data_IF_648974608557
#
_entry.id   IF_648974608557
#
_cell.length_a   1.000
_cell.length_b   1.000
_cell.length_c   1.000
_cell.angle_alpha   90.00
_cell.angle_beta   90.00
_cell.angle_gamma   90.00
#
_symmetry.space_group_name_H-M   'P 1'
#
loop_
_entity.id
_entity.type
_entity.pdbx_description
1 polymer ?
#
# COMPACT_ATOMS: atom_id res chain seq x y z
N UNK A 1 10.71 -23.89 13.57
CA UNK A 1 10.06 -23.18 14.79
C UNK A 1 9.90 -21.92 14.28
N UNK A 2 8.74 -21.67 13.43
CA UNK A 2 8.15 -20.68 13.59
C UNK A 2 8.35 -19.55 14.46
N UNK A 3 8.94 -18.52 14.39
CA UNK A 3 8.91 -17.58 15.11
C UNK A 3 7.60 -17.11 15.42
N UNK A 4 6.78 -17.15 16.39
CA UNK A 4 5.53 -16.73 16.69
C UNK A 4 5.97 -14.85 16.80
N UNK A 5 6.06 -13.90 15.96
CA UNK A 5 6.08 -12.95 15.72
C UNK A 5 4.65 -12.48 15.89
N UNK A 6 4.61 -11.57 16.83
CA UNK A 6 3.57 -11.09 17.16
C UNK A 6 3.54 -9.33 16.42
N UNK A 7 2.01 -9.57 15.67
CA UNK A 7 2.14 -8.37 14.66
C UNK A 7 2.51 -7.21 15.62
N UNK A 8 2.52 -5.52 15.05
CA UNK A 8 2.94 -4.58 15.23
C UNK A 8 2.34 -3.66 14.72
N UNK A 9 1.62 -3.06 15.30
CA UNK A 9 0.91 -1.54 14.80
C UNK A 9 1.71 -0.52 14.98
N UNK A 10 2.43 0.53 13.91
CA UNK A 10 3.04 2.03 14.09
C UNK A 10 1.76 3.02 13.83
N UNK A 11 1.59 3.64 15.06
CA UNK A 11 0.38 4.58 14.57
C UNK A 11 1.22 6.02 14.49
N UNK A 12 1.04 6.72 13.63
CA UNK A 12 2.29 7.76 13.31
C UNK A 12 1.22 8.81 13.29
N UNK A 13 1.62 10.15 14.00
CA UNK A 13 1.06 11.88 13.89
C UNK A 13 1.85 12.78 14.64
N UNK A 14 0.87 13.81 14.26
CA UNK A 14 1.60 14.99 14.97
C UNK A 14 1.12 14.79 16.39
N UNK A 15 0.07 14.06 16.56
CA UNK A 15 -0.88 13.65 17.89
C UNK A 15 -0.83 15.29 18.98
N UNK A 16 -1.31 16.76 18.11
CA UNK A 16 -1.38 17.78 18.85
C UNK A 16 -1.91 17.47 19.92
N UNK A 17 -1.81 18.64 21.37
CA UNK A 17 -2.15 18.82 22.43
C UNK A 17 -2.48 17.73 22.93
N UNK A 18 -3.84 17.08 23.26
CA UNK A 18 -3.95 15.47 24.33
C UNK A 18 -4.20 14.63 23.00
N UNK A 19 -4.55 14.88 21.67
CA UNK A 19 -4.44 13.72 20.74
C UNK A 19 -4.52 12.59 21.57
N UNK A 20 -2.74 12.80 21.74
CA UNK A 20 -2.62 11.13 21.64
C UNK A 20 -3.46 10.42 23.27
N UNK A 21 -3.13 10.98 24.03
CA UNK A 21 -4.31 10.61 25.78
C UNK A 21 -5.42 10.01 24.92
N UNK A 22 -6.23 11.07 24.70
CA UNK A 22 -7.50 10.87 23.53
C UNK A 22 -7.51 9.03 22.95
N UNK A 23 -6.76 9.25 21.89
CA UNK A 23 -6.44 8.26 21.05
C UNK A 23 -6.21 7.09 21.91
N UNK A 24 -5.21 6.98 22.86
CA UNK A 24 -5.07 5.64 23.44
C UNK A 24 -6.17 5.61 24.26
N UNK A 25 -6.82 6.28 25.41
CA UNK A 25 -8.21 5.93 25.85
C UNK A 25 -9.24 5.35 24.93
N UNK A 26 -9.53 5.92 23.36
CA UNK A 26 -10.70 5.55 22.55
C UNK A 26 -10.14 3.95 22.24
N UNK A 27 -8.95 3.57 22.27
CA UNK A 27 -8.16 1.96 21.94
C UNK A 27 -8.40 1.53 22.74
N UNK A 28 -7.94 1.86 24.33
CA UNK A 28 -8.30 0.94 25.46
C UNK A 28 -9.94 0.45 25.99
N UNK A 29 -10.80 1.82 25.30
CA UNK A 29 -12.22 1.34 25.16
C UNK A 29 -12.66 0.51 23.92
N UNK A 30 -12.35 0.00 22.96
CA UNK A 30 -12.52 -0.59 22.02
C UNK A 30 -11.86 -1.70 21.28
N UNK A 31 -10.39 -1.72 21.87
CA UNK A 31 -9.73 -2.96 21.50
C UNK A 31 -9.37 -3.35 22.41
N UNK A 32 -9.52 -4.81 22.32
CA UNK A 32 -9.00 -6.04 23.64
C UNK A 32 -7.25 -5.62 23.97
N UNK A 33 -6.61 -5.67 25.32
CA UNK A 33 -6.02 -5.32 25.97
C UNK A 33 -4.48 -5.45 25.36
N UNK A 34 -4.48 -6.65 25.02
CA UNK A 34 -3.30 -7.91 24.20
C UNK A 34 -3.35 -7.37 22.95
N UNK A 35 -4.08 -6.51 22.38
CA UNK A 35 -3.76 -5.97 20.65
C UNK A 35 -3.09 -4.51 20.72
N UNK A 36 -4.15 -3.62 21.82
CA UNK A 36 -3.58 -2.45 22.21
C UNK A 36 -2.35 -1.93 22.59
N UNK A 37 -1.43 -2.93 23.75
CA UNK A 37 -0.26 -2.95 23.71
C UNK A 37 1.11 -3.51 22.74
N UNK A 38 -0.10 -3.55 21.36
CA UNK A 38 1.06 -4.19 20.17
C UNK A 38 1.27 -2.49 19.20
N UNK A 39 0.46 -1.77 19.74
CA UNK A 39 0.32 -0.66 19.10
C UNK A 39 1.68 0.64 19.79
N UNK A 40 2.53 0.88 18.54
CA UNK A 40 3.49 1.83 18.78
C UNK A 40 2.74 2.80 18.44
N UNK A 41 2.98 4.14 19.57
CA UNK A 41 2.16 5.43 19.26
C UNK A 41 3.75 6.31 19.19
N UNK A 42 3.94 7.15 17.69
CA UNK A 42 4.91 8.00 16.93
C UNK A 42 4.68 9.08 16.98
N UNK A 43 4.73 10.23 18.18
CA UNK A 43 4.44 11.60 18.03
C UNK A 43 5.89 12.55 16.89
N UNK A 44 4.89 13.18 15.93
CA UNK A 44 5.69 13.77 15.24
C UNK A 44 6.00 14.08 13.79
N UNK A 45 6.68 14.82 13.27
CA UNK A 45 5.96 15.04 11.50
C UNK A 45 7.15 13.45 11.17
N UNK A 46 5.90 13.09 10.66
CA UNK A 46 6.15 11.60 9.28
C UNK A 46 7.30 12.99 8.02
N UNK A 47 6.79 14.16 7.50
CA UNK A 47 7.94 14.58 6.64
C UNK A 47 9.69 14.87 7.64
N UNK A 48 9.75 14.60 8.95
CA UNK A 48 11.06 14.76 9.24
C UNK A 48 11.51 13.51 9.67
N UNK A 49 10.80 12.21 9.38
CA UNK A 49 11.51 10.84 9.55
C UNK A 49 12.45 10.84 8.22
N UNK A 50 13.62 9.87 8.33
CA UNK A 50 14.62 9.71 7.43
C UNK A 50 14.44 7.93 7.54
N UNK A 51 15.10 7.42 6.22
CA UNK A 51 15.14 6.58 6.09
C UNK A 51 15.97 5.40 7.17
N UNK A 52 17.10 5.46 7.25
CA UNK A 52 18.10 4.90 8.34
C UNK A 52 16.53 4.88 9.62
N UNK A 53 16.19 6.15 10.58
CA UNK A 53 15.05 6.35 11.36
C UNK A 53 14.32 4.93 11.08
N UNK A 54 13.37 4.40 9.86
CA UNK A 54 12.41 3.97 9.63
C UNK A 54 13.00 2.41 10.03
N UNK A 55 14.58 2.32 9.30
CA UNK A 55 14.80 1.05 9.00
C UNK A 55 15.00 0.32 10.57
N UNK A 56 15.87 1.44 11.36
CA UNK A 56 15.78 0.76 12.98
C UNK A 56 14.47 0.86 13.62
N UNK A 57 13.44 1.78 13.74
CA UNK A 57 11.99 1.40 13.66
C UNK A 57 10.92 -0.15 13.64
N UNK A 58 11.34 -0.35 12.00
CA UNK A 58 10.75 -1.61 11.63
C UNK A 58 11.49 -2.60 11.55
N UNK A 59 11.42 -3.52 12.87
CA UNK A 59 11.86 -4.78 12.91
C UNK A 59 11.71 -5.98 11.89
N UNK A 60 10.41 -5.32 10.74
CA UNK A 60 10.44 -6.32 10.31
C UNK A 60 9.24 -5.78 8.95
N UNK A 61 9.86 -5.92 7.96
CA UNK A 61 8.81 -5.15 6.35
C UNK A 61 7.26 -5.44 6.83
N UNK A 62 7.00 -4.11 6.34
CA UNK A 62 5.22 -3.46 6.64
C UNK A 62 4.50 -4.96 5.53
N UNK A 63 2.76 -5.20 5.86
CA UNK A 63 2.23 -5.42 5.38
C UNK A 63 1.23 -4.42 4.96
N UNK A 64 0.83 -3.66 5.85
CA UNK A 64 -0.27 -2.84 5.52
C UNK A 64 0.90 -1.44 5.55
N UNK A 65 0.02 0.12 4.76
CA UNK A 65 0.86 0.78 4.98
C UNK A 65 -0.59 1.66 4.40
N UNK A 66 -1.05 2.44 5.46
CA UNK A 66 -2.05 3.14 5.32
C UNK A 66 -1.54 4.79 5.74
N UNK A 67 -1.96 5.68 4.51
CA UNK A 67 -1.62 6.97 4.59
C UNK A 67 -2.92 7.76 4.33
N UNK A 68 -2.87 8.31 5.86
CA UNK A 68 -3.70 9.36 5.31
C UNK A 68 -2.98 10.98 6.30
N UNK A 69 -1.86 11.42 5.91
CA UNK A 69 -1.68 12.24 6.06
C UNK A 69 -0.72 13.27 5.38
N UNK A 70 -0.22 14.47 5.04
CA UNK A 70 -0.27 15.38 4.24
C UNK A 70 -1.62 15.26 2.96
N UNK A 71 -2.06 16.25 2.32
CA UNK A 71 -2.74 16.91 1.47
C UNK A 71 -2.54 17.58 0.22
N UNK A 72 -0.73 17.93 0.03
CA UNK A 72 -0.19 18.11 -0.86
C UNK A 72 0.52 17.62 -1.65
N UNK A 73 0.88 17.29 -2.99
CA UNK A 73 1.35 16.10 -4.03
C UNK A 73 2.85 16.07 -3.45
N UNK A 74 3.59 17.06 -2.66
CA UNK A 74 5.27 16.75 -2.67
C UNK A 74 5.33 15.91 -1.32
N UNK A 75 3.94 16.11 -0.13
CA UNK A 75 4.03 15.94 1.08
C UNK A 75 3.67 14.05 0.59
N UNK A 76 2.49 13.91 -0.10
CA UNK A 76 2.28 12.89 -0.49
C UNK A 76 3.66 11.64 -1.48
N UNK A 77 4.14 12.24 -2.35
CA UNK A 77 5.04 11.92 -2.94
C UNK A 77 5.93 11.55 -2.10
N UNK A 78 6.99 12.40 -1.37
CA UNK A 78 8.00 12.37 -0.31
C UNK A 78 7.43 11.27 0.62
N UNK A 79 5.86 10.77 1.48
CA UNK A 79 5.85 9.69 2.01
C UNK A 79 5.41 8.50 1.61
N UNK A 80 5.46 8.56 0.77
CA UNK A 80 5.79 7.24 -0.54
C UNK A 80 6.73 6.48 -0.82
N UNK A 81 7.78 7.52 -0.65
CA UNK A 81 9.17 7.47 -1.43
C UNK A 81 9.70 6.89 -0.74
N UNK A 82 9.20 7.48 1.04
CA UNK A 82 10.27 7.13 2.34
C UNK A 82 9.60 5.75 2.93
N UNK A 83 8.07 5.38 3.09
CA UNK A 83 8.16 4.52 3.79
C UNK A 83 7.30 3.58 2.60
N UNK A 84 7.32 3.14 1.50
CA UNK A 84 7.06 1.75 0.63
C UNK A 84 8.43 1.28 0.11
N UNK A 85 9.53 1.62 0.08
CA UNK A 85 10.71 0.51 0.49
C UNK A 85 10.36 -0.84 1.52
N UNK A 86 10.14 -0.19 2.82
CA UNK A 86 9.74 -1.45 4.07
C UNK A 86 8.49 -2.12 3.68
N UNK A 87 8.01 -1.59 2.61
CA UNK A 87 6.59 -2.88 2.44
C UNK A 87 7.14 -4.01 1.80
N UNK A 88 6.42 -5.43 2.29
CA UNK A 88 6.38 -6.53 1.30
C UNK A 88 6.14 -6.74 0.37
N UNK A 89 6.82 -7.66 -0.66
CA UNK A 89 6.13 -7.54 -1.63
C UNK A 89 5.12 -8.18 -1.92
N UNK A 90 4.21 -8.49 -0.95
CA UNK A 90 2.88 -8.97 -0.53
C UNK A 90 1.63 -7.86 -0.17
N UNK A 91 2.71 -6.70 0.34
CA UNK A 91 2.02 -5.79 0.90
C UNK A 91 0.98 -4.96 0.60
N UNK A 92 0.16 -4.15 0.67
CA UNK A 92 -1.07 -3.56 0.41
C UNK A 92 -0.64 -1.98 0.77
N UNK A 93 -0.41 -0.89 0.00
CA UNK A 93 -0.80 0.25 0.18
C UNK A 93 -1.73 1.15 0.37
N UNK A 94 -2.15 2.06 1.07
CA UNK A 94 -3.58 2.47 0.96
C UNK A 94 -3.50 3.67 1.28
N UNK A 95 -3.78 4.45 0.26
CA UNK A 95 -4.19 5.92 -0.09
C UNK A 95 -5.42 6.54 0.62
N UNK A 96 -5.70 7.14 1.54
CA UNK A 96 -6.53 7.93 1.91
C UNK A 96 -6.53 9.32 0.97
N UNK A 97 -8.33 9.73 1.06
CA UNK A 97 -8.37 11.06 0.11
C UNK A 97 -7.99 10.91 -1.17
N UNK A 98 -8.10 9.97 -2.09
CA UNK A 98 -7.78 9.37 -3.21
C UNK A 98 -8.99 10.12 -3.86
N UNK A 99 -10.09 9.84 -3.76
CA UNK A 99 -10.75 10.41 -4.49
C UNK A 99 -11.66 11.90 -3.96
N UNK A 100 -11.03 12.59 -2.99
CA UNK A 100 -11.43 13.80 -2.20
C UNK A 100 -10.95 15.22 -3.48
N UNK A 101 -12.03 15.98 -3.99
CA UNK A 101 -11.71 17.21 -4.87
C UNK A 101 -11.03 18.19 -4.37
N UNK A 102 -10.65 18.19 -2.61
CA UNK A 102 -10.37 18.99 -1.80
C UNK A 102 -8.60 18.82 -2.05
N UNK A 103 -8.51 17.49 -2.45
CA UNK A 103 -6.61 17.07 -1.83
C UNK A 103 -6.41 16.51 -3.40
N UNK A 104 -6.54 17.07 -4.63
CA UNK A 104 -5.98 16.61 -5.79
C UNK A 104 -4.31 16.42 -5.97
N UNK A 105 -3.98 16.77 -5.12
CA UNK A 105 -2.23 16.49 -4.90
C UNK A 105 -2.25 14.91 -4.91
N UNK A 106 -3.30 14.40 -4.10
CA UNK A 106 -3.04 12.79 -3.38
C UNK A 106 -3.03 11.93 -4.73
N UNK A 107 -3.95 12.11 -5.34
CA UNK A 107 -4.17 11.25 -6.60
C UNK A 107 -3.04 11.55 -7.56
N UNK A 108 -2.24 12.92 -7.71
CA UNK A 108 -1.46 13.06 -8.47
C UNK A 108 -0.45 12.43 -8.34
N UNK A 109 0.17 12.19 -6.85
CA UNK A 109 1.56 11.90 -6.48
C UNK A 109 1.53 10.43 -6.77
N UNK A 110 0.44 9.78 -6.13
CA UNK A 110 -0.23 8.43 -6.12
C UNK A 110 0.73 8.02 -7.62
N UNK A 111 -0.15 8.55 -8.83
CA UNK A 111 0.15 7.60 -9.83
C UNK A 111 1.42 8.39 -10.53
N UNK A 112 2.06 9.22 -10.14
CA UNK A 112 3.53 9.80 -10.40
C UNK A 112 4.46 8.58 -9.69
N UNK A 113 4.01 8.31 -8.33
CA UNK A 113 4.54 7.62 -7.46
C UNK A 113 4.81 6.51 -8.36
N UNK A 114 3.62 5.18 -8.84
CA UNK A 114 3.34 4.28 -9.18
C UNK A 114 4.44 3.92 -10.42
N UNK A 115 4.45 5.01 -10.98
CA UNK A 115 4.84 4.65 -12.68
C UNK A 115 5.97 5.53 -12.98
N UNK A 116 6.32 6.47 -12.60
CA UNK A 116 7.54 7.45 -12.55
C UNK A 116 8.57 7.01 -11.63
N UNK A 117 8.43 7.10 -10.35
CA UNK A 117 8.99 6.89 -8.94
C UNK A 117 9.35 5.56 -8.64
N UNK A 118 8.97 4.21 -8.32
CA UNK A 118 8.53 3.14 -8.23
C UNK A 118 8.54 2.25 -9.17
N UNK A 119 8.71 2.66 -10.65
CA UNK A 119 8.56 1.80 -11.85
C UNK A 119 7.90 0.63 -12.07
N UNK A 120 6.84 1.10 -11.68
CA UNK A 120 5.63 -0.29 -11.72
C UNK A 120 5.75 -1.30 -10.47
N UNK A 121 6.59 -1.24 -9.57
CA UNK A 121 6.63 -1.94 -8.64
C UNK A 121 5.45 -2.17 -7.52
N UNK A 122 4.91 -0.69 -7.48
CA UNK A 122 3.40 -0.41 -6.72
C UNK A 122 2.31 -0.25 -8.15
N UNK A 123 1.14 -0.87 -8.55
CA UNK A 123 -0.02 -0.55 -8.69
C UNK A 123 -1.29 -0.18 -8.14
N UNK A 124 -2.21 0.11 -8.50
CA UNK A 124 -3.49 0.72 -8.06
C UNK A 124 -4.29 -0.49 -8.58
N UNK A 125 -4.99 -1.11 -7.92
CA UNK A 125 -5.77 -2.58 -8.21
C UNK A 125 -7.26 -2.53 -7.59
N UNK A 126 -7.03 -2.07 -6.54
CA UNK A 126 -8.35 -1.42 -5.53
C UNK A 126 -9.08 0.00 -5.55
N UNK A 127 -10.31 0.33 -5.81
CA UNK A 127 -10.52 1.85 -5.64
C UNK A 127 -12.12 1.60 -4.83
N UNK A 128 -12.23 2.18 -3.92
CA UNK A 128 -13.77 3.06 -3.55
C UNK A 128 -13.71 3.24 -1.80
N UNK A 129 -14.45 3.85 -1.38
CA UNK A 129 -14.92 4.61 -0.33
C UNK A 129 -13.82 5.39 0.09
N UNK A 130 -13.62 6.70 -1.08
CA UNK A 130 -12.13 7.75 -1.04
C UNK A 130 -11.15 7.01 -0.99
N UNK A 131 -10.82 5.83 -1.02
CA UNK A 131 -9.36 5.10 -1.07
C UNK A 131 -9.16 4.44 -2.30
N UNK A 132 -7.72 4.24 -2.53
CA UNK A 132 -7.02 4.14 -3.61
C UNK A 132 -6.04 2.38 -2.87
N UNK A 133 -5.83 1.54 -3.20
CA UNK A 133 -5.39 0.22 -2.91
C UNK A 133 -4.05 -0.18 -3.69
N UNK A 134 -3.11 0.09 -3.70
CA UNK A 134 -1.70 -0.08 -4.54
C UNK A 134 -0.97 -1.97 -3.75
N UNK A 135 -0.46 -2.25 -4.70
CA UNK A 135 -0.01 -3.39 -4.39
C UNK A 135 1.02 -4.00 -5.70
N UNK A 136 1.68 -4.99 -5.30
CA UNK A 136 2.63 -5.27 -6.41
C UNK A 136 2.00 -6.08 -7.51
N UNK A 137 2.37 -5.77 -8.78
CA UNK A 137 1.11 -6.47 -10.00
C UNK A 137 0.93 -7.63 -9.96
N UNK A 138 1.38 -8.85 -9.24
CA UNK A 138 1.04 -10.26 -9.33
C UNK A 138 0.21 -10.15 -8.22
N UNK A 139 0.55 -9.64 -7.19
CA UNK A 139 -0.67 -9.67 -5.57
C UNK A 139 -1.65 -8.67 -5.84
N UNK A 140 -1.64 -7.70 -6.84
CA UNK A 140 -3.13 -7.00 -7.18
C UNK A 140 -3.98 -7.53 -8.03
N UNK A 141 -3.25 -8.70 -8.68
CA UNK A 141 -4.15 -9.70 -9.61
C UNK A 141 -5.07 -10.49 -8.95
N UNK A 142 -4.11 -11.24 -7.72
CA UNK A 142 -3.93 -12.50 -6.78
C UNK A 142 -5.32 -12.13 -5.62
N UNK A 143 -5.08 -10.64 -5.27
CA UNK A 143 -6.17 -9.70 -4.03
C UNK A 143 -7.66 -9.39 -5.36
N UNK A 144 -7.82 -9.31 -6.45
CA UNK A 144 -8.67 -8.87 -7.24
C UNK A 144 -9.22 -10.22 -7.52
N UNK A 145 -8.47 -10.91 -7.97
CA UNK A 145 -9.29 -12.70 -8.07
C UNK A 145 -9.95 -12.91 -6.56
N UNK A 146 -9.29 -13.13 -5.50
CA UNK A 146 -9.55 -13.27 -4.13
C UNK A 146 -11.29 -12.52 -3.85
N UNK A 147 -11.05 -10.94 -4.38
CA UNK A 147 -12.02 -10.19 -3.90
C UNK A 147 -13.62 -10.71 -4.86
N UNK A 148 -13.15 -11.40 -6.38
CA UNK A 148 -14.53 -11.49 -7.02
C UNK A 148 -14.90 -12.45 -6.28
N UNK A 149 -14.41 -13.56 -5.35
CA UNK A 149 -14.81 -14.73 -5.07
C UNK A 149 -15.93 -14.32 -3.71
N UNK A 150 -15.51 -13.24 -3.17
CA UNK A 150 -16.06 -12.40 -1.69
C UNK A 150 -17.24 -12.60 -2.22
N UNK A 151 -18.25 -13.21 -0.94
CA UNK A 151 -20.02 -13.16 -1.39
C UNK A 151 -20.70 -11.58 -1.17
N UNK A 152 -19.80 -11.00 -0.28
CA UNK A 152 -20.32 -9.37 0.05
C UNK A 152 -20.20 -8.73 -0.74
N UNK A 153 -18.81 -8.81 -1.85
CA UNK A 153 -18.85 -8.31 -3.55
C UNK A 153 -19.19 -8.61 -4.54
N UNK A 154 -19.72 -9.83 -4.52
CA UNK A 154 -20.55 -10.51 -5.77
C UNK A 154 -21.62 -9.44 -6.58
N UNK A 155 -20.99 -9.62 -7.87
CA UNK A 155 -21.52 -8.49 -8.99
C UNK A 155 -21.31 -7.29 -9.13
N UNK A 156 -20.94 -6.53 -7.79
CA UNK A 156 -20.74 -4.95 -7.04
C UNK A 156 -19.29 -4.24 -7.42
N UNK A 157 -18.56 -4.89 -8.74
CA UNK A 157 -17.32 -4.37 -8.80
C UNK A 157 -17.53 -3.88 -10.34
N UNK A 158 -16.75 -2.96 -10.73
CA UNK A 158 -16.45 -2.61 -12.28
C UNK A 158 -14.85 -2.77 -12.65
N UNK A 159 -14.47 -3.41 -13.64
CA UNK A 159 -13.13 -3.51 -13.86
C UNK A 159 -12.89 -2.22 -14.83
N UNK A 160 -11.82 -0.91 -14.16
CA UNK A 160 -11.65 -0.22 -15.09
C UNK A 160 -9.93 -0.35 -15.67
N UNK A 161 -9.43 0.38 -16.19
CA UNK A 161 -7.91 0.52 -16.65
C UNK A 161 -7.53 1.71 -16.30
N UNK A 162 -6.79 2.15 -15.82
CA UNK A 162 -5.33 3.00 -15.48
C UNK A 162 -4.43 2.85 -16.25
N UNK A 163 -3.69 3.88 -17.32
CA UNK A 163 -2.59 3.23 -17.94
C UNK A 163 -2.57 1.74 -18.21
N UNK A 164 -1.48 0.87 -17.61
CA UNK A 164 -1.66 -0.25 -17.65
C UNK A 164 -1.76 -1.25 -16.36
N UNK A 165 -2.50 -0.60 -15.46
CA UNK A 165 -3.26 -1.18 -14.13
C UNK A 165 -4.42 -1.55 -14.93
N UNK A 166 -5.05 -2.98 -14.16
CA UNK A 166 -6.34 -2.79 -13.97
C UNK A 166 -6.97 -2.63 -12.68
N UNK A 167 -8.03 -2.25 -12.28
CA UNK A 167 -8.25 -1.50 -11.21
C UNK A 167 -9.70 -2.09 -10.92
N UNK A 168 -10.14 -2.43 -10.02
CA UNK A 168 -11.83 -2.85 -9.28
C UNK A 168 -12.18 -1.45 -8.94
N UNK A 169 -13.51 -1.01 -9.27
CA UNK A 169 -14.02 -0.34 -8.42
C UNK A 169 -14.68 -0.96 -7.48
N UNK A 170 -14.95 -0.55 -6.04
CA UNK A 170 -16.17 -1.22 -5.51
C UNK A 170 -17.79 -0.50 -5.11
N UNK A 171 -18.44 -1.01 -5.31
CA UNK A 171 -19.84 -0.90 -5.31
C UNK A 171 -20.06 0.45 -6.30
N UNK A 172 -19.74 -0.16 -7.56
CA UNK A 172 -19.17 0.46 -8.76
C UNK A 172 -21.38 0.71 -8.84
N UNK A 173 -21.98 1.87 -9.75
CA UNK A 173 -23.05 2.44 -10.36
C UNK A 173 -23.39 1.63 -11.70
N UNK A 174 -22.29 0.89 -12.19
CA UNK A 174 -22.16 0.31 -13.73
C UNK A 174 -21.47 -1.20 -12.88
N UNK A 175 -21.48 -2.25 -12.25
CA UNK A 175 -21.23 -2.95 -11.89
C UNK A 175 -21.34 -4.04 -13.18
N UNK A 176 -20.03 -5.28 -13.00
CA UNK A 176 -20.05 -6.27 -14.11
C UNK A 176 -19.91 -7.73 -13.50
N UNK A 177 -20.64 -8.55 -13.76
CA UNK A 177 -20.29 -9.73 -13.09
C UNK A 177 -18.98 -10.15 -12.86
N UNK A 178 -18.61 -10.78 -11.81
CA UNK A 178 -17.62 -11.23 -11.00
C UNK A 178 -16.72 -12.54 -11.73
N UNK A 179 -17.85 -13.45 -12.58
CA UNK A 179 -17.12 -14.43 -13.37
C UNK A 179 -16.70 -13.79 -14.54
N UNK A 180 -17.35 -12.39 -15.50
CA UNK A 180 -16.69 -11.88 -16.54
C UNK A 180 -15.22 -11.02 -16.07
N UNK A 181 -15.40 -10.42 -14.84
CA UNK A 181 -13.94 -9.92 -14.29
C UNK A 181 -12.96 -11.07 -14.15
N UNK A 182 -13.53 -11.65 -13.23
CA UNK A 182 -12.63 -13.23 -12.91
C UNK A 182 -11.70 -13.74 -14.46
N UNK A 183 -12.25 -13.82 -15.29
CA UNK A 183 -11.73 -14.37 -16.89
C UNK A 183 -11.06 -12.94 -17.38
N UNK A 184 -11.44 -11.86 -17.19
CA UNK A 184 -10.13 -11.13 -18.07
C UNK A 184 -9.24 -10.47 -17.17
N UNK A 185 -9.08 -11.05 -15.82
CA UNK A 185 -7.63 -11.02 -14.97
C UNK A 185 -6.88 -12.02 -15.34
N UNK A 186 -7.68 -13.33 -14.76
CA UNK A 186 -7.29 -14.99 -15.72
C UNK A 186 -6.34 -14.69 -16.75
N UNK A 187 -6.64 -14.49 -18.00
CA UNK A 187 -6.32 -13.72 -19.28
C UNK A 187 -5.14 -13.31 -19.36
N UNK A 188 -4.99 -11.88 -18.76
CA UNK A 188 -3.59 -11.21 -18.12
C UNK A 188 -2.78 -11.79 -17.01
N UNK A 189 -3.00 -12.45 -16.39
CA UNK A 189 -2.31 -13.65 -15.63
C UNK A 189 -1.55 -14.36 -16.64
N UNK A 190 -2.44 -15.84 -17.25
CA UNK A 190 -1.56 -16.73 -18.20
C UNK A 190 -1.16 -15.50 -19.45
N UNK A 191 -1.46 -14.77 -20.24
CA UNK A 191 -0.21 -14.05 -20.58
C UNK A 191 0.78 -13.51 -20.22
N UNK A 192 1.53 -13.70 -18.53
CA UNK A 192 2.56 -13.18 -18.16
C UNK A 192 3.12 -14.60 -17.35
N UNK A 193 2.42 -15.48 -17.58
CA UNK A 193 2.55 -17.31 -16.76
C UNK A 193 3.37 -18.17 -17.87
N UNK A 194 5.18 -18.38 -17.90
CA UNK A 194 5.67 -19.22 -17.16
C UNK A 194 5.87 -18.71 -16.13
N UNK A 195 6.05 -20.16 -15.48
CA UNK A 195 6.07 -19.84 -13.63
C UNK A 195 7.52 -19.02 -13.92
N UNK A 196 8.33 -19.66 -14.79
CA UNK A 196 10.00 -18.55 -15.00
C UNK A 196 9.89 -17.22 -15.36
N UNK A 197 9.07 -16.92 -16.17
CA UNK A 197 8.43 -15.52 -15.90
C UNK A 197 8.29 -14.67 -14.58
N UNK A 198 7.33 -15.39 -13.94
CA UNK A 198 7.00 -14.64 -12.88
C UNK A 198 7.97 -14.67 -11.52
N UNK A 199 8.76 -15.93 -11.62
CA UNK A 199 10.12 -15.81 -11.06
C UNK A 199 11.35 -14.85 -11.84
N UNK A 200 11.02 -14.46 -12.66
CA UNK A 200 11.90 -13.51 -13.35
C UNK A 200 11.57 -12.00 -12.85
N UNK A 201 10.43 -11.71 -13.28
CA UNK A 201 9.98 -10.53 -12.78
C UNK A 201 9.88 -10.43 -11.40
N UNK A 202 10.03 -11.38 -10.47
CA UNK A 202 9.93 -11.16 -9.10
C UNK A 202 11.72 -11.02 -8.65
N UNK A 203 12.19 -11.69 -9.45
CA UNK A 203 13.89 -11.34 -9.36
C UNK A 203 14.45 -9.96 -9.59
N UNK A 204 13.45 -9.98 -11.04
CA UNK A 204 14.27 -8.28 -11.37
C UNK A 204 13.68 -7.11 -11.09
N UNK A 205 12.37 -7.31 -10.15
CA UNK A 205 12.23 -6.57 -9.15
C UNK A 205 12.75 -6.06 -7.69
N UNK A 206 13.57 -7.64 -7.31
CA UNK A 206 14.01 -7.60 -6.31
C UNK A 206 15.57 -6.72 -6.46
N UNK A 207 16.22 -7.43 -7.87
CA UNK A 207 17.40 -6.58 -8.44
C UNK A 207 17.14 -5.12 -8.57
N UNK A 208 16.40 -4.53 -8.95
CA UNK A 208 16.03 -3.38 -9.14
C UNK A 208 16.08 -2.39 -7.68
N UNK A 209 15.15 -2.84 -7.14
CA UNK A 209 15.33 -2.15 -5.47
C UNK A 209 16.06 -2.52 -4.53
N UNK A 210 16.99 -3.31 -4.90
CA UNK A 210 18.42 -3.55 -3.95
C UNK A 210 19.36 -3.10 -4.86
N UNK A 211 20.25 -2.39 -6.42
CA UNK A 211 20.43 -1.69 -6.89
C UNK A 211 20.49 -0.03 -6.73
N UNK A 212 19.38 0.01 -6.21
CA UNK A 212 18.82 1.57 -5.74
C UNK A 212 19.32 1.67 -4.68
N UNK A 213 18.65 0.65 -3.54
CA UNK A 213 19.21 0.50 -1.90
C UNK A 213 20.51 1.07 -2.22
N UNK A 214 21.42 0.28 -2.86
CA UNK A 214 23.04 0.28 -2.92
C UNK A 214 23.60 1.67 -3.25
N UNK A 215 22.80 2.42 -4.54
CA UNK A 215 23.30 3.64 -5.03
C UNK A 215 23.03 4.57 -4.26
N UNK A 216 21.71 4.48 -3.43
CA UNK A 216 21.58 5.41 -2.34
C UNK A 216 22.29 5.18 -0.97
N UNK A 217 22.71 3.90 -0.74
CA UNK A 217 23.40 3.57 0.45
C UNK A 217 25.53 4.75 0.27
N UNK A 218 25.79 4.17 -1.35
CA UNK A 218 26.63 4.77 -1.51
C UNK A 218 26.77 6.45 -1.65
N UNK A 219 26.05 6.73 -1.74
CA UNK A 219 25.63 8.63 -1.68
C UNK A 219 25.80 9.10 -0.59
N UNK A 220 25.10 8.56 0.62
CA UNK A 220 25.60 8.53 2.03
C UNK A 220 26.87 8.59 2.54
N UNK A 221 27.70 7.48 1.76
CA UNK A 221 29.27 7.52 2.12
C UNK A 221 30.09 8.50 1.61
N UNK A 222 30.02 9.45 0.72
CA UNK A 222 30.91 10.67 0.42
C UNK A 222 29.98 12.09 0.85
#
# INVERSE_FOLDING_TARGET
MISTVKDQLYAMDLFGDDLLEQTQHNITRFVAPELASRISYLKGNTADYSSSYLQALFKNKLRVLHIDAGHEYHEVLHTLTLAAPFMQDYGVIIMDDYQDREFPGVPAATLDYCYETAQGRWVPFLAGANKMYLANPVYAKLFQLFLCKEAYFKDSFRLSRIKDSLVLITQSKLPMKSAVIEQLIQNQLHAVATASALEILTAKARSQSQTALEAEQAHLLK
#
